data_IF_771434128543
#
_entry.id   IF_771434128543
#
_cell.length_a   1.000
_cell.length_b   1.000
_cell.length_c   1.000
_cell.angle_alpha   90.00
_cell.angle_beta   90.00
_cell.angle_gamma   90.00
#
_symmetry.space_group_name_H-M   'P 1'
#
loop_
_entity.id
_entity.type
_entity.pdbx_description
1 polymer ?
#
# COMPACT_ATOMS: atom_id res chain seq x y z
N UNK A 1 2.34 -6.74 -9.29
CA UNK A 1 2.72 -6.66 -7.71
C UNK A 1 2.43 -8.10 -7.09
N UNK A 2 2.13 -8.88 -7.64
CA UNK A 2 1.82 -10.34 -6.87
C UNK A 2 3.60 -11.08 -5.44
N UNK A 3 4.30 -9.87 -6.15
CA UNK A 3 5.32 -10.85 -5.45
C UNK A 3 6.23 -9.04 -4.79
N UNK A 4 5.29 -8.33 -4.74
CA UNK A 4 6.34 -6.58 -3.99
C UNK A 4 5.79 -6.57 -2.70
N UNK A 5 6.99 -5.83 -1.90
CA UNK A 5 6.74 -5.94 -0.37
C UNK A 5 6.28 -4.45 -0.15
N UNK A 6 5.43 -4.64 0.87
CA UNK A 6 4.70 -3.41 1.51
C UNK A 6 5.77 -2.02 1.53
N UNK A 7 6.82 -2.44 1.63
CA UNK A 7 7.51 -0.94 1.89
C UNK A 7 8.11 -0.96 0.89
N UNK A 8 8.19 -1.74 -0.40
CA UNK A 8 8.69 -1.13 -1.67
C UNK A 8 7.30 -0.71 -2.17
N UNK A 9 6.05 -1.03 -2.39
CA UNK A 9 5.47 -0.51 -2.78
C UNK A 9 4.91 1.18 -2.06
N UNK A 10 5.30 1.55 -0.64
CA UNK A 10 5.36 2.92 -0.09
C UNK A 10 6.05 3.57 -0.69
N UNK A 11 7.63 2.62 -0.72
CA UNK A 11 8.55 3.76 -1.23
C UNK A 11 8.32 4.33 -2.18
N UNK A 12 8.02 3.32 -3.52
CA UNK A 12 7.15 3.29 -4.71
C UNK A 12 6.15 5.03 -4.92
N UNK A 13 5.23 4.53 -4.33
CA UNK A 13 4.20 5.75 -3.95
C UNK A 13 5.09 7.34 -3.65
N UNK A 14 5.76 6.79 -2.52
CA UNK A 14 6.35 8.57 -2.50
C UNK A 14 7.09 9.25 -3.61
N UNK A 15 8.10 8.16 -4.17
CA UNK A 15 8.68 8.43 -5.59
C UNK A 15 7.68 9.03 -6.42
N UNK A 16 6.51 8.18 -7.07
CA UNK A 16 5.45 8.98 -7.73
C UNK A 16 5.01 10.10 -7.00
N UNK A 17 4.44 10.90 -5.62
CA UNK A 17 4.37 12.07 -5.33
C UNK A 17 5.48 12.81 -5.95
N UNK A 18 6.98 12.72 -5.04
CA UNK A 18 7.49 13.71 -5.62
C UNK A 18 8.01 13.74 -6.84
N UNK A 19 7.55 13.11 -7.68
CA UNK A 19 7.55 13.55 -9.26
C UNK A 19 6.57 14.56 -9.60
N UNK A 20 5.19 13.80 -9.03
CA UNK A 20 4.12 14.60 -9.81
C UNK A 20 4.26 15.92 -9.12
N UNK A 21 4.95 16.13 -7.66
CA UNK A 21 4.71 17.30 -7.28
C UNK A 21 5.80 18.52 -8.08
N UNK A 22 6.82 17.96 -8.35
CA UNK A 22 8.08 18.48 -9.35
C UNK A 22 7.43 19.36 -10.81
N UNK A 23 6.13 19.13 -11.05
CA UNK A 23 5.32 19.91 -12.29
C UNK A 23 6.63 19.75 -13.47
N UNK A 24 7.98 18.54 -13.36
CA UNK A 24 8.26 18.47 -14.68
C UNK A 24 7.94 16.95 -15.64
N UNK A 25 7.02 16.58 -15.53
CA UNK A 25 6.02 15.65 -15.80
C UNK A 25 5.35 15.78 -17.30
N UNK A 26 6.01 15.43 -18.34
CA UNK A 26 4.95 15.69 -19.32
C UNK A 26 3.73 14.81 -19.15
N UNK A 27 2.34 15.61 -19.23
CA UNK A 27 0.80 15.09 -19.48
C UNK A 27 0.40 13.68 -19.76
N UNK A 28 1.27 12.87 -20.68
CA UNK A 28 0.63 11.88 -20.80
C UNK A 28 1.41 10.67 -19.84
N UNK A 29 2.54 10.95 -19.02
CA UNK A 29 3.29 10.45 -17.87
C UNK A 29 2.90 10.94 -16.82
N UNK A 30 1.64 11.80 -16.57
CA UNK A 30 0.99 11.63 -15.52
C UNK A 30 0.28 10.87 -15.53
N UNK A 31 -0.76 11.07 -16.51
CA UNK A 31 -1.91 9.49 -16.44
C UNK A 31 -1.27 8.33 -15.75
N UNK A 32 -0.33 8.23 -16.56
CA UNK A 32 0.51 6.65 -15.90
C UNK A 32 0.75 6.68 -14.88
N UNK A 33 1.44 7.35 -13.95
CA UNK A 33 1.75 7.81 -12.41
C UNK A 33 0.85 7.92 -11.33
N UNK A 34 -0.19 8.43 -12.27
CA UNK A 34 -1.85 8.52 -11.29
C UNK A 34 -2.29 6.50 -11.05
N UNK A 35 -2.49 6.50 -12.37
CA UNK A 35 -3.00 5.25 -12.48
C UNK A 35 -2.13 4.25 -12.05
N UNK A 36 -0.81 4.03 -11.54
CA UNK A 36 0.84 3.27 -10.93
C UNK A 36 -0.08 3.97 -9.41
N UNK A 37 -0.23 4.71 -8.92
CA UNK A 37 -0.22 5.28 -7.81
C UNK A 37 -1.51 4.99 -6.94
N UNK A 38 -2.78 4.94 -7.79
CA UNK A 38 -3.87 3.97 -7.63
C UNK A 38 -4.04 2.99 -6.97
N UNK A 39 -2.93 2.23 -7.89
CA UNK A 39 -2.76 0.56 -7.82
C UNK A 39 -1.99 0.33 -6.31
N UNK A 40 -0.80 1.38 -6.54
CA UNK A 40 -0.01 0.87 -5.15
C UNK A 40 -0.86 1.30 -3.72
N UNK A 41 -1.92 2.75 -3.81
CA UNK A 41 -2.70 2.61 -2.48
C UNK A 41 -4.18 1.22 -2.17
N UNK A 42 -4.17 0.75 -2.93
CA UNK A 42 -5.07 -0.22 -3.18
C UNK A 42 -4.53 -1.47 -2.45
N UNK A 43 -2.62 -1.96 -3.37
CA UNK A 43 -2.04 -2.99 -2.94
C UNK A 43 -1.71 -2.42 -1.34
N UNK A 44 -1.63 -1.27 -0.67
CA UNK A 44 -1.10 -1.21 0.35
C UNK A 44 -2.09 -1.07 1.74
N UNK A 45 -3.77 -0.61 1.65
CA UNK A 45 -4.31 -1.26 2.34
C UNK A 45 -5.13 -2.44 2.05
N UNK A 46 -4.94 -3.27 1.31
CA UNK A 46 -4.93 -4.85 0.95
C UNK A 46 -4.29 -5.49 2.27
N UNK A 47 -2.61 -5.20 1.91
CA UNK A 47 -1.85 -5.60 2.81
C UNK A 47 -2.04 -5.35 4.54
N UNK A 48 -2.44 -3.74 4.75
CA UNK A 48 -2.83 -3.39 5.99
C UNK A 48 -4.00 -4.33 6.64
N UNK A 49 -4.98 -4.57 5.73
CA UNK A 49 -5.80 -4.61 6.33
C UNK A 49 -5.92 -6.37 6.52
N UNK A 50 -5.18 -7.64 5.78
CA UNK A 50 -4.81 -8.61 5.99
C UNK A 50 -3.59 -8.93 7.45
N UNK A 51 -2.98 -7.84 7.73
CA UNK A 51 -2.23 -7.68 9.08
C UNK A 51 -3.41 -7.22 10.06
N UNK A 52 -3.65 -6.89 10.09
CA UNK A 52 -4.96 -6.38 10.76
C UNK A 52 -5.79 -7.73 11.26
N UNK A 53 -6.11 -8.36 10.15
CA UNK A 53 -7.35 -9.17 10.74
C UNK A 53 -6.80 -10.46 11.17
N UNK A 54 -5.10 -10.69 10.78
CA UNK A 54 -4.11 -11.43 11.47
C UNK A 54 -3.90 -10.98 12.81
N UNK A 55 -3.53 -10.21 13.29
CA UNK A 55 -3.62 -9.88 14.48
C UNK A 55 -5.13 -10.04 15.69
N UNK A 56 -5.93 -9.67 14.78
CA UNK A 56 -7.03 -9.47 15.27
C UNK A 56 -7.95 -11.28 15.94
N UNK A 57 -7.27 -11.99 15.15
CA UNK A 57 -7.67 -13.58 15.01
C UNK A 57 -6.32 -14.01 16.44
N UNK A 58 -5.47 -13.63 16.56
CA UNK A 58 -4.04 -13.84 17.68
C UNK A 58 -4.99 -13.17 19.03
N UNK A 59 -5.80 -11.99 19.06
CA UNK A 59 -6.04 -11.77 19.76
C UNK A 59 -7.25 -12.26 20.63
N UNK A 60 -7.94 -12.39 19.52
CA UNK A 60 -9.22 -13.34 19.90
C UNK A 60 -9.22 -14.83 20.47
N UNK A 61 -7.97 -15.69 19.92
CA UNK A 61 -7.19 -16.64 20.69
C UNK A 61 -7.12 -16.85 22.05
N UNK A 62 -5.87 -15.41 22.23
CA UNK A 62 -5.45 -15.58 23.19
C UNK A 62 -6.48 -15.30 24.73
N UNK A 63 -7.72 -14.44 24.12
CA UNK A 63 -8.89 -14.03 25.03
C UNK A 63 -9.75 -15.54 25.11
N UNK A 64 -9.70 -15.96 24.29
CA UNK A 64 -10.55 -17.57 24.42
C UNK A 64 -9.82 -19.01 25.67
N UNK A 65 -8.34 -18.68 25.22
CA UNK A 65 -7.71 -19.70 26.30
C UNK A 65 -7.42 -19.26 27.78
N UNK A 66 -7.93 -17.65 27.85
CA UNK A 66 -8.15 -17.49 29.26
C UNK A 66 -9.10 -17.44 30.29
N UNK A 67 -10.63 -18.14 29.46
CA UNK A 67 -11.93 -18.40 30.01
C UNK A 67 -11.80 -19.75 30.19
#
# INVERSE_FOLDING_TARGET
MKDMKYEEALKRLNDIMIKLESGEIPLDKTFEMYDEGIKLIGFCRNQLTEAEGKIMKITKSGLEEMK
#
